data_IF_727132743895
#
_entry.id   IF_727132743895
#
_cell.length_a   1.000
_cell.length_b   1.000
_cell.length_c   1.000
_cell.angle_alpha   90.00
_cell.angle_beta   90.00
_cell.angle_gamma   90.00
#
_symmetry.space_group_name_H-M   'P 1'
#
loop_
_entity.id
_entity.type
_entity.pdbx_description
1 polymer ?
#
# COMPACT_ATOMS: atom_id res chain seq x y z
N UNK A 1 -7.33 9.19 17.22
CA UNK A 1 -6.30 9.25 16.47
C UNK A 1 -5.01 10.11 17.20
N UNK A 2 -4.25 9.02 17.88
CA UNK A 2 -2.96 9.74 18.22
C UNK A 2 -2.40 10.24 17.38
N UNK A 3 -1.45 11.29 17.58
CA UNK A 3 -0.42 12.07 16.67
C UNK A 3 0.48 10.69 16.21
N UNK A 4 1.05 10.61 15.26
CA UNK A 4 1.91 10.05 14.63
C UNK A 4 3.56 11.11 14.65
N UNK A 5 4.00 10.98 16.01
CA UNK A 5 5.24 11.33 16.54
C UNK A 5 6.08 9.80 15.89
N UNK A 6 6.43 10.36 14.91
CA UNK A 6 8.70 10.07 14.27
C UNK A 6 8.81 9.84 13.41
N UNK A 7 8.24 10.15 12.14
CA UNK A 7 9.23 9.99 11.02
C UNK A 7 9.29 11.22 10.43
N UNK A 8 8.08 11.67 10.35
CA UNK A 8 7.87 13.29 9.50
C UNK A 8 8.72 14.41 9.97
N UNK A 9 9.16 14.06 11.14
CA UNK A 9 9.48 14.98 11.81
C UNK A 9 11.08 15.63 11.39
N UNK A 10 11.43 14.97 10.42
CA UNK A 10 12.53 15.55 10.04
C UNK A 10 11.84 16.65 8.42
N UNK A 11 10.53 16.53 8.34
CA UNK A 11 9.55 17.69 7.67
C UNK A 11 8.76 18.40 8.61
N UNK A 12 9.02 18.70 9.44
CA UNK A 12 8.72 19.35 10.42
C UNK A 12 8.28 21.37 10.14
N UNK A 13 9.02 21.46 9.10
CA UNK A 13 8.89 22.57 7.83
C UNK A 13 7.43 22.69 6.92
N UNK A 14 7.63 21.66 6.81
CA UNK A 14 6.77 20.51 5.50
C UNK A 14 4.81 21.67 5.69
N UNK A 15 4.14 22.36 5.04
CA UNK A 15 2.76 22.59 5.10
C UNK A 15 2.01 21.36 4.66
N UNK A 16 0.66 21.32 5.55
CA UNK A 16 -0.20 20.44 5.40
C UNK A 16 -0.66 20.08 3.65
N UNK A 17 -0.78 20.78 3.00
CA UNK A 17 -0.79 20.52 1.28
C UNK A 17 -0.21 20.21 0.92
N UNK A 18 1.29 20.04 1.03
CA UNK A 18 2.60 19.76 0.95
C UNK A 18 2.89 18.43 1.07
N UNK A 19 2.70 17.78 2.17
CA UNK A 19 2.33 16.98 3.01
C UNK A 19 1.29 16.07 1.93
N UNK A 20 0.16 16.24 1.68
CA UNK A 20 -0.83 15.75 0.81
C UNK A 20 -0.18 15.77 -0.75
N UNK A 21 0.56 16.36 -1.19
CA UNK A 21 1.38 16.02 -2.35
C UNK A 21 2.66 14.73 -2.12
N UNK A 22 3.02 14.83 -1.24
CA UNK A 22 3.97 13.50 -1.12
C UNK A 22 3.18 12.71 -0.81
N UNK A 23 2.23 12.54 -0.28
CA UNK A 23 1.05 10.84 0.26
C UNK A 23 1.11 10.62 -0.86
N UNK A 24 0.55 11.36 -2.02
CA UNK A 24 0.06 10.78 -3.60
C UNK A 24 1.35 10.17 -4.41
N UNK A 25 1.29 9.53 -5.26
CA UNK A 25 2.28 8.70 -6.37
C UNK A 25 3.43 9.56 -7.41
N UNK A 26 4.08 10.10 -6.87
CA UNK A 26 4.82 10.45 -7.59
C UNK A 26 5.52 9.77 -8.62
N UNK A 27 5.89 10.33 -9.88
CA UNK A 27 6.87 9.29 -11.21
C UNK A 27 8.15 9.59 -10.82
N UNK A 28 8.84 8.71 -11.62
CA UNK A 28 10.54 8.66 -11.34
C UNK A 28 10.74 8.33 -12.78
N UNK A 29 11.55 9.20 -13.22
CA UNK A 29 12.08 8.67 -15.04
C UNK A 29 13.49 7.21 -14.45
N UNK A 30 13.40 6.15 -13.68
CA UNK A 30 14.48 5.58 -13.99
C UNK A 30 15.56 5.24 -14.59
N UNK A 31 14.91 4.85 -15.97
CA UNK A 31 15.59 5.06 -17.52
C UNK A 31 16.81 6.11 -17.52
N UNK A 32 16.17 7.09 -17.27
CA UNK A 32 16.96 8.53 -17.36
C UNK A 32 18.04 8.61 -17.03
N UNK A 33 18.19 8.20 -15.88
CA UNK A 33 19.74 8.05 -15.66
C UNK A 33 20.40 7.03 -15.52
N UNK A 34 21.64 7.84 -16.53
CA UNK A 34 22.60 6.82 -17.25
C UNK A 34 24.01 7.33 -16.84
N UNK A 35 24.07 8.33 -15.51
CA UNK A 35 25.13 9.15 -15.45
C UNK A 35 24.69 9.90 -14.26
N UNK A 36 25.26 10.32 -13.42
CA UNK A 36 25.19 11.14 -12.10
C UNK A 36 25.42 13.33 -12.57
N UNK A 37 25.87 13.25 -13.57
CA UNK A 37 25.85 14.45 -14.58
C UNK A 37 24.43 15.01 -14.42
N UNK A 38 23.22 13.99 -14.58
CA UNK A 38 22.03 13.87 -14.60
C UNK A 38 21.08 14.99 -13.74
N UNK A 39 21.89 14.43 -12.23
CA UNK A 39 21.33 14.85 -10.94
C UNK A 39 21.66 16.36 -10.98
N UNK A 40 22.44 16.90 -11.90
CA UNK A 40 22.55 18.33 -11.71
C UNK A 40 21.76 19.43 -12.72
N UNK A 41 20.66 18.57 -13.38
CA UNK A 41 20.22 18.84 -14.46
C UNK A 41 18.95 20.11 -13.56
N UNK A 42 18.79 21.35 -14.23
CA UNK A 42 17.81 22.17 -13.48
C UNK A 42 16.45 22.25 -13.57
N UNK A 43 16.39 21.59 -14.96
CA UNK A 43 14.96 21.07 -15.19
C UNK A 43 14.45 19.67 -14.93
N UNK A 44 13.13 19.70 -14.83
CA UNK A 44 12.56 18.16 -15.08
C UNK A 44 12.50 17.28 -16.09
N UNK A 45 12.70 16.26 -16.65
CA UNK A 45 12.86 15.67 -18.09
C UNK A 45 11.26 15.40 -18.92
N UNK A 46 11.24 15.67 -20.34
CA UNK A 46 10.28 15.24 -20.53
C UNK A 46 9.38 13.64 -20.43
N UNK A 47 8.03 13.91 -20.51
CA UNK A 47 7.06 13.14 -20.42
C UNK A 47 7.63 11.80 -20.73
N UNK A 48 8.23 12.00 -22.63
CA UNK A 48 8.57 10.41 -22.94
C UNK A 48 9.56 9.95 -21.92
N UNK A 49 10.58 10.86 -21.46
CA UNK A 49 11.50 9.97 -20.41
C UNK A 49 10.99 9.42 -19.37
N UNK A 50 9.72 9.09 -19.06
CA UNK A 50 9.16 8.94 -18.23
C UNK A 50 8.18 7.32 -18.42
N UNK A 51 8.60 6.39 -19.91
CA UNK A 51 8.35 5.54 -20.54
C UNK A 51 8.74 4.59 -19.36
N UNK A 52 7.40 4.03 -18.86
CA UNK A 52 7.95 2.55 -18.17
C UNK A 52 8.11 1.44 -19.39
N UNK A 53 9.15 1.11 -19.33
CA UNK A 53 9.55 0.28 -19.76
C UNK A 53 9.26 -2.31 -19.55
N UNK A 54 9.28 -1.68 -18.12
CA UNK A 54 8.77 -2.98 -17.29
C UNK A 54 7.43 -3.50 -18.34
N UNK A 55 6.56 -2.47 -17.92
CA UNK A 55 4.83 -2.38 -18.51
C UNK A 55 4.52 -2.63 -19.85
N UNK A 56 6.02 -1.52 -20.44
CA UNK A 56 5.52 -1.22 -21.94
C UNK A 56 4.79 -0.15 -21.85
N UNK A 57 4.56 0.95 -21.15
CA UNK A 57 3.37 1.74 -21.06
C UNK A 57 3.84 3.35 -21.27
N UNK A 58 3.59 4.24 -21.71
CA UNK A 58 3.66 6.10 -21.54
C UNK A 58 3.29 5.82 -20.09
N UNK A 59 3.89 6.83 -19.54
CA UNK A 59 3.31 8.03 -18.31
C UNK A 59 2.52 8.50 -18.63
N UNK A 60 1.42 7.76 -17.58
CA UNK A 60 0.13 8.97 -18.01
C UNK A 60 0.18 10.70 -17.82
N UNK A 61 -0.17 11.32 -18.52
CA UNK A 61 -0.24 13.09 -18.24
C UNK A 61 -0.18 13.09 -16.78
N UNK A 62 -1.64 12.78 -16.09
CA UNK A 62 -1.73 13.20 -15.15
C UNK A 62 -0.67 13.10 -13.88
N UNK A 63 -0.23 11.82 -14.06
CA UNK A 63 1.27 11.66 -12.76
C UNK A 63 2.19 12.62 -13.36
N UNK A 64 2.44 13.08 -14.91
CA UNK A 64 3.64 14.05 -15.20
C UNK A 64 3.50 15.27 -14.66
N UNK A 65 2.17 15.69 -15.04
CA UNK A 65 1.74 17.41 -13.95
C UNK A 65 1.73 17.15 -12.49
N UNK A 66 1.60 15.78 -12.01
CA UNK A 66 1.78 15.83 -10.34
C UNK A 66 3.32 15.71 -10.32
N UNK A 67 3.79 15.09 -10.72
CA UNK A 67 5.30 15.05 -11.11
C UNK A 67 5.81 17.11 -11.34
N UNK A 68 5.58 17.65 -11.98
CA UNK A 68 5.78 19.45 -12.21
C UNK A 68 5.16 20.06 -11.26
N UNK A 69 3.98 19.76 -10.59
CA UNK A 69 3.64 20.52 -9.50
C UNK A 69 4.29 20.06 -7.80
N UNK A 70 4.98 19.00 -7.61
CA UNK A 70 5.90 18.76 -6.88
C UNK A 70 6.99 19.01 -6.60
N UNK A 71 7.80 19.35 -8.18
CA UNK A 71 8.76 19.99 -8.66
C UNK A 71 9.02 21.63 -8.62
N UNK A 72 7.48 22.17 -8.43
CA UNK A 72 7.29 23.38 -8.09
C UNK A 72 6.54 24.09 -7.00
N UNK A 73 6.46 23.08 -6.24
CA UNK A 73 6.02 23.24 -4.64
C UNK A 73 7.17 23.07 -3.44
N UNK A 74 7.85 22.09 -4.10
CA UNK A 74 9.24 21.86 -2.97
C UNK A 74 10.39 22.76 -3.73
N UNK A 75 10.18 23.46 -4.68
CA UNK A 75 11.68 24.53 -4.83
C UNK A 75 12.40 23.94 -5.72
N UNK A 76 12.20 22.77 -6.01
CA UNK A 76 13.80 21.68 -6.80
C UNK A 76 14.37 22.49 -7.59
N UNK A 77 15.77 22.69 -7.22
CA UNK A 77 16.79 23.01 -8.19
C UNK A 77 17.08 22.60 -9.18
N UNK A 78 17.64 21.35 -8.78
CA UNK A 78 18.11 20.53 -9.93
C UNK A 78 17.29 18.60 -9.63
N UNK A 79 17.79 17.82 -10.52
CA UNK A 79 17.11 17.12 -10.42
C UNK A 79 17.35 15.78 -9.14
N UNK A 80 18.51 16.37 -9.05
CA UNK A 80 19.08 15.24 -7.50
C UNK A 80 18.30 15.69 -6.36
N UNK A 81 17.60 16.88 -6.05
CA UNK A 81 16.98 17.59 -5.17
C UNK A 81 15.61 16.67 -5.36
N UNK A 82 15.28 16.59 -6.37
CA UNK A 82 14.06 15.79 -7.16
C UNK A 82 14.51 14.29 -6.31
N UNK A 83 14.99 13.59 -6.69
CA UNK A 83 15.37 12.05 -6.72
C UNK A 83 15.47 11.92 -5.30
N UNK A 84 15.95 12.84 -4.21
CA UNK A 84 16.43 13.01 -3.11
C UNK A 84 14.84 12.86 -2.49
N UNK A 85 14.11 13.91 -2.67
CA UNK A 85 12.54 14.08 -2.00
C UNK A 85 11.90 13.04 -2.60
N UNK A 86 12.16 12.39 -3.54
CA UNK A 86 11.28 11.41 -3.58
C UNK A 86 11.35 9.99 -3.27
N UNK A 87 13.10 9.77 -3.31
CA UNK A 87 13.71 8.47 -2.08
C UNK A 87 13.40 8.76 -0.19
N UNK A 88 13.36 9.79 -0.07
CA UNK A 88 13.14 10.48 1.22
C UNK A 88 11.58 10.05 1.62
N UNK A 89 10.78 10.26 0.79
CA UNK A 89 8.94 10.11 0.81
C UNK A 89 8.97 8.83 0.78
N UNK A 90 9.61 7.62 0.19
CA UNK A 90 9.38 6.28 -0.01
C UNK A 90 10.10 5.42 0.96
N UNK A 91 11.29 6.22 1.90
CA UNK A 91 11.91 5.57 2.69
C UNK A 91 10.94 5.99 4.50
N UNK A 92 10.03 7.26 4.26
CA UNK A 92 9.29 7.58 5.86
C UNK A 92 8.19 7.08 5.33
N UNK A 93 7.27 6.59 4.35
CA UNK A 93 6.62 5.63 4.57
C UNK A 93 6.31 4.61 4.91
N UNK A 94 7.88 3.78 4.41
CA UNK A 94 8.07 2.32 4.59
C UNK A 94 8.28 2.44 6.21
N UNK A 95 8.74 3.50 6.38
CA UNK A 95 9.38 3.43 8.18
C UNK A 95 8.22 3.69 8.70
N UNK A 96 7.04 4.21 8.32
CA UNK A 96 5.64 4.74 9.53
C UNK A 96 5.13 3.36 9.48
N UNK A 97 5.10 2.76 8.19
CA UNK A 97 4.19 1.47 7.92
C UNK A 97 4.85 0.39 8.64
N UNK A 98 6.26 -0.13 9.21
CA UNK A 98 6.80 -1.05 9.77
C UNK A 98 6.97 -0.21 11.31
N UNK A 99 6.94 0.59 11.57
CA UNK A 99 6.67 0.77 13.03
C UNK A 99 5.28 1.02 13.52
N UNK A 100 4.34 1.14 12.40
CA UNK A 100 3.02 0.64 13.04
C UNK A 100 2.82 -0.61 13.24
N UNK A 101 3.74 -1.57 12.14
CA UNK A 101 3.65 -2.90 12.47
C UNK A 101 4.01 -3.78 13.46
N UNK A 102 5.00 -2.95 13.64
CA UNK A 102 6.21 -3.24 14.72
C UNK A 102 5.28 -3.51 16.62
N UNK A 103 4.59 -1.89 16.61
CA UNK A 103 3.86 -1.71 17.57
C UNK A 103 2.60 -2.43 17.63
N UNK A 104 1.82 -2.79 16.62
CA UNK A 104 0.62 -3.81 16.79
C UNK A 104 1.31 -5.20 17.07
N UNK A 105 2.61 -6.36 16.05
CA UNK A 105 2.83 -6.91 16.69
C UNK A 105 3.23 -7.82 18.14
N UNK A 106 4.32 -6.17 18.77
CA UNK A 106 4.79 -6.99 19.90
C UNK A 106 3.16 -6.71 21.10
N UNK A 107 2.27 -5.35 20.60
CA UNK A 107 1.04 -5.39 21.70
C UNK A 107 0.39 -6.63 21.68
N UNK A 108 -0.06 -7.77 20.30
CA UNK A 108 -0.83 -8.64 20.07
C UNK A 108 -0.03 -10.33 20.55
N UNK A 109 0.79 -9.69 20.40
CA UNK A 109 1.92 -11.93 20.27
C UNK A 109 3.14 -11.28 21.45
N UNK A 110 3.61 -9.88 21.31
CA UNK A 110 4.47 -10.09 22.55
C UNK A 110 6.03 -10.67 21.59
N UNK A 111 5.85 -10.18 20.22
CA UNK A 111 7.46 -10.81 19.37
C UNK A 111 7.70 -9.50 18.51
N UNK A 112 8.64 -9.30 18.46
CA UNK A 112 9.43 -8.15 17.70
C UNK A 112 9.55 -8.88 16.24
N UNK A 113 8.94 -8.28 15.06
CA UNK A 113 8.65 -8.81 13.93
C UNK A 113 10.28 -8.47 13.35
N UNK A 114 10.84 -7.05 13.99
CA UNK A 114 12.64 -7.28 13.31
C UNK A 114 13.59 -8.10 14.03
N UNK A 115 12.86 -9.52 14.79
CA UNK A 115 14.17 -10.13 15.20
C UNK A 115 13.97 -11.11 14.06
N UNK A 116 13.04 -11.28 13.02
CA UNK A 116 13.01 -12.52 12.17
C UNK A 116 13.65 -11.93 11.29
N UNK A 117 14.31 -13.17 10.04
CA UNK A 117 14.51 -12.67 8.75
C UNK A 117 13.35 -12.16 8.03
N UNK A 118 12.43 -12.95 7.81
CA UNK A 118 10.96 -13.08 7.17
C UNK A 118 9.88 -13.13 7.76
N UNK A 119 8.30 -12.97 7.63
CA UNK A 119 7.66 -13.00 7.92
C UNK A 119 7.32 -14.36 8.13
N UNK A 120 7.19 -15.42 7.67
CA UNK A 120 7.12 -16.55 7.66
C UNK A 120 7.29 -16.74 9.02
N UNK A 121 8.92 -16.77 9.26
CA UNK A 121 9.46 -16.92 10.45
C UNK A 121 8.78 -16.67 11.87
N UNK A 122 8.54 -15.10 11.47
CA UNK A 122 7.36 -14.68 12.87
C UNK A 122 6.24 -15.02 12.70
N UNK A 123 5.84 -15.44 11.49
CA UNK A 123 3.48 -16.10 11.35
C UNK A 123 4.22 -17.45 12.60
N UNK A 124 5.32 -17.80 12.07
CA UNK A 124 5.67 -19.65 12.72
C UNK A 124 5.13 -19.37 14.17
N UNK A 125 6.15 -18.60 15.05
CA UNK A 125 6.56 -17.96 16.28
C UNK A 125 5.10 -18.14 16.77
N UNK A 126 4.63 -16.78 15.83
CA UNK A 126 3.11 -16.41 16.27
C UNK A 126 1.69 -17.05 16.35
N UNK A 127 2.21 -18.20 15.65
CA UNK A 127 0.97 -19.34 15.73
C UNK A 127 0.98 -20.46 16.48
N UNK A 128 2.35 -20.68 17.33
CA UNK A 128 2.41 -21.27 18.63
C UNK A 128 2.29 -20.92 19.99
N UNK A 129 2.55 -19.73 19.72
CA UNK A 129 1.57 -18.78 20.88
C UNK A 129 -0.04 -18.97 20.69
N UNK A 130 -0.46 -18.68 19.56
CA UNK A 130 -1.67 -18.68 19.38
C UNK A 130 -2.20 -20.46 20.09
N UNK A 131 -1.91 -21.18 19.54
CA UNK A 131 -2.15 -22.56 19.98
C UNK A 131 -2.04 -22.57 21.59
N UNK A 132 -0.88 -22.02 22.24
CA UNK A 132 -0.47 -22.04 23.98
C UNK A 132 -1.73 -21.54 24.35
N UNK A 133 -2.06 -20.20 24.01
CA UNK A 133 -2.69 -19.60 24.89
C UNK A 133 -4.42 -19.78 24.02
N UNK A 134 -4.42 -21.14 23.72
CA UNK A 134 -5.67 -21.34 23.23
C UNK A 134 -6.92 -20.24 22.46
N UNK A 135 -5.88 -19.74 21.74
CA UNK A 135 -6.56 -18.28 21.52
C UNK A 135 -6.97 -19.19 19.87
N UNK A 136 -8.77 -18.78 19.49
CA UNK A 136 -9.31 -19.20 18.23
C UNK A 136 -9.49 -17.77 17.61
N UNK A 137 -9.67 -18.33 16.16
CA UNK A 137 -9.45 -16.77 15.41
C UNK A 137 -11.44 -17.24 15.14
N UNK A 138 -11.60 -16.25 13.71
CA UNK A 138 -13.08 -16.73 13.54
C UNK A 138 -13.15 -17.58 12.86
N UNK A 139 -14.89 -17.84 13.23
CA UNK A 139 -15.34 -19.08 13.10
C UNK A 139 -15.93 -18.98 11.76
N UNK A 140 -15.21 -20.69 11.11
CA UNK A 140 -15.58 -20.74 9.32
C UNK A 140 -15.97 -22.14 9.98
N UNK A 141 -17.49 -22.16 9.29
CA UNK A 141 -18.23 -23.10 9.00
C UNK A 141 -19.00 -23.49 8.05
N UNK A 142 -19.10 -24.39 7.27
CA UNK A 142 -19.96 -24.72 6.08
C UNK A 142 -20.94 -26.02 6.52
N UNK A 143 -22.27 -24.95 7.13
CA UNK A 143 -23.28 -25.94 7.62
C UNK A 143 -24.13 -26.64 6.59
N UNK A 144 -24.47 -27.99 7.13
CA UNK A 144 -25.58 -29.08 6.56
C UNK A 144 -25.31 -29.28 5.16
N UNK A 145 -24.62 -28.10 3.97
CA UNK A 145 -24.59 -28.71 2.60
C UNK A 145 -22.97 -28.10 2.09
N UNK A 146 -22.56 -29.00 1.89
CA UNK A 146 -20.99 -28.87 1.06
C UNK A 146 -21.38 -28.13 -0.06
N UNK A 147 -22.37 -27.66 -1.05
CA UNK A 147 -22.46 -26.79 -2.02
C UNK A 147 -23.48 -26.19 -2.20
N UNK A 148 -23.81 -25.21 -2.27
CA UNK A 148 -25.35 -24.43 -2.63
C UNK A 148 -25.16 -23.82 -4.26
N UNK A 149 -25.86 -24.08 -4.90
CA UNK A 149 -26.26 -23.39 -6.21
C UNK A 149 -27.52 -22.77 -6.40
N UNK A 150 -27.53 -21.39 -6.78
CA UNK A 150 -28.78 -20.71 -6.94
C UNK A 150 -29.52 -21.16 -8.58
N UNK A 151 -30.78 -21.08 -8.61
CA UNK A 151 -31.36 -21.17 -9.94
C UNK A 151 -31.84 -19.61 -10.12
N UNK A 152 -31.31 -18.29 -10.81
CA UNK A 152 -32.28 -17.21 -11.08
C UNK A 152 -32.05 -17.13 -12.17
N UNK A 153 -32.94 -16.22 -12.58
CA UNK A 153 -33.02 -15.33 -14.20
C UNK A 153 -31.95 -14.49 -14.62
N UNK A 154 -31.05 -14.18 -13.44
CA UNK A 154 -29.47 -13.23 -13.84
C UNK A 154 -28.70 -14.29 -14.00
N UNK A 155 -28.62 -15.53 -14.27
CA UNK A 155 -27.30 -15.93 -14.27
C UNK A 155 -27.44 -16.89 -15.98
N UNK A 156 -26.06 -17.15 -16.09
CA UNK A 156 -26.38 -17.63 -17.11
C UNK A 156 -27.00 -19.16 -17.66
N UNK A 157 -26.54 -20.26 -16.19
CA UNK A 157 -26.83 -20.68 -16.41
C UNK A 157 -28.07 -21.26 -15.87
N UNK A 158 -28.79 -20.76 -16.14
CA UNK A 158 -30.71 -20.78 -15.50
C UNK A 158 -31.28 -21.88 -16.03
N UNK A 159 -31.95 -22.60 -15.34
CA UNK A 159 -32.93 -23.73 -15.46
C UNK A 159 -34.02 -23.86 -15.52
N UNK A 160 -34.92 -23.12 -16.41
CA UNK A 160 -36.45 -22.91 -15.99
C UNK A 160 -37.63 -24.11 -15.79
N UNK A 161 -37.45 -25.40 -15.80
CA UNK A 161 -38.06 -26.28 -15.29
C UNK A 161 -37.55 -26.40 -13.80
N UNK A 162 -36.76 -25.69 -13.13
CA UNK A 162 -36.42 -25.69 -11.48
C UNK A 162 -37.25 -24.55 -11.31
N UNK A 163 -37.10 -24.55 -9.76
CA UNK A 163 -37.60 -23.52 -8.41
C UNK A 163 -36.65 -22.13 -8.83
N UNK A 164 -37.13 -21.56 -8.95
CA UNK A 164 -36.16 -20.01 -9.02
C UNK A 164 -35.51 -20.10 -7.24
N UNK A 165 -34.44 -19.27 -7.17
CA UNK A 165 -33.73 -19.64 -6.04
C UNK A 165 -32.18 -19.26 -5.99
N UNK A 166 -32.17 -18.43 -4.78
CA UNK A 166 -31.45 -16.86 -4.42
C UNK A 166 -30.33 -17.43 -3.60
N UNK A 167 -29.19 -16.86 -3.47
CA UNK A 167 -28.42 -16.75 -2.59
C UNK A 167 -27.98 -15.36 -2.19
N UNK A 168 -27.82 -15.08 -0.43
CA UNK A 168 -27.77 -14.07 0.17
C UNK A 168 -26.35 -14.35 1.18
N UNK A 169 -25.43 -13.10 0.91
CA UNK A 169 -24.57 -12.81 1.33
C UNK A 169 -24.63 -11.45 2.46
N UNK A 170 -24.53 -12.29 3.90
CA UNK A 170 -24.59 -11.11 4.72
C UNK A 170 -23.23 -11.39 5.74
N UNK A 171 -22.95 -9.61 5.95
CA UNK A 171 -21.56 -9.11 6.17
C UNK A 171 -22.41 -8.50 7.82
N UNK A 172 -21.42 -8.62 8.70
CA UNK A 172 -21.84 -7.98 10.17
C UNK A 172 -20.66 -6.69 9.92
N UNK A 173 -21.02 -5.13 9.83
CA UNK A 173 -20.56 -4.39 10.33
C UNK A 173 -19.61 -4.63 11.39
N UNK A 174 -18.39 -4.51 11.41
CA UNK A 174 -17.97 -4.08 12.93
C UNK A 174 -18.09 -5.22 13.86
N UNK A 175 -17.75 -6.16 13.23
CA UNK A 175 -18.16 -7.73 13.94
C UNK A 175 -16.54 -8.22 15.21
N UNK A 176 -15.89 -7.06 15.01
CA UNK A 176 -14.91 -7.20 16.34
C UNK A 176 -14.43 -6.44 16.89
N UNK A 177 -15.75 -4.83 16.68
CA UNK A 177 -14.80 -3.27 17.05
C UNK A 177 -16.10 -3.33 18.67
#
# INVERSE_FOLDING_TARGET
>A
MSKHENSWSQFCSVGEDQLHLLTKKVVMPYDYFDSFELFSETRLPLIDAFYNKLDDKACPRRLYLHANLVWNEFNCRDLGQYVDLYMMTDILLLADVFEQFRTSCLRTYNLDPAHYYTLPGFTWDAMFLFVEKGIRGGLSQVCSKRRAHANNKYIPDYDPPKADSFLMYYDVNNQYG
#
